data_IF_672884184000
#
_entry.id   IF_672884184000
#
_cell.length_a   1.000
_cell.length_b   1.000
_cell.length_c   1.000
_cell.angle_alpha   90.00
_cell.angle_beta   90.00
_cell.angle_gamma   90.00
#
_symmetry.space_group_name_H-M   'P 1'
#
loop_
_entity.id
_entity.type
_entity.pdbx_description
1 polymer ?
#
# COMPACT_ATOMS: atom_id res chain seq x y z
N UNK A 1 -11.26 -30.11 -36.27
CA UNK A 1 -10.66 -31.03 -37.49
C UNK A 1 -10.39 -30.16 -39.01
N UNK A 2 -9.75 -30.74 -39.85
CA UNK A 2 -9.90 -30.10 -41.06
C UNK A 2 -9.08 -28.55 -41.77
N UNK A 3 -8.38 -28.05 -42.24
CA UNK A 3 -7.18 -28.70 -42.83
C UNK A 3 -6.31 -27.40 -43.21
N UNK A 4 -5.34 -28.06 -42.94
CA UNK A 4 -3.64 -27.20 -43.33
C UNK A 4 -3.99 -27.37 -44.94
N UNK A 5 -3.04 -26.04 -45.62
CA UNK A 5 -2.52 -25.84 -46.59
C UNK A 5 -1.92 -24.36 -47.00
N UNK A 6 -1.28 -24.02 -47.56
CA UNK A 6 0.61 -24.22 -48.53
C UNK A 6 1.32 -22.92 -48.15
N UNK A 7 2.20 -22.85 -47.74
CA UNK A 7 3.52 -23.42 -49.04
C UNK A 7 3.93 -22.55 -50.12
N UNK A 8 4.87 -21.73 -49.38
CA UNK A 8 6.19 -21.27 -49.89
C UNK A 8 6.06 -20.55 -51.54
N UNK A 9 6.59 -19.60 -52.13
CA UNK A 9 7.62 -19.26 -53.05
C UNK A 9 7.99 -18.12 -52.89
N UNK A 10 9.79 -18.40 -52.99
CA UNK A 10 10.53 -18.04 -53.33
C UNK A 10 10.80 -16.98 -54.49
N UNK A 11 11.68 -15.67 -55.01
CA UNK A 11 12.57 -15.31 -56.02
C UNK A 11 12.09 -13.71 -55.78
N UNK A 12 13.22 -12.58 -56.21
CA UNK A 12 14.80 -12.89 -56.40
C UNK A 12 15.37 -11.52 -56.30
N UNK A 13 15.87 -10.98 -56.05
CA UNK A 13 17.36 -10.08 -56.22
C UNK A 13 16.95 -8.89 -56.88
N UNK A 14 17.11 -7.37 -56.29
CA UNK A 14 17.89 -6.80 -57.26
C UNK A 14 18.78 -5.82 -56.61
N UNK A 15 19.99 -5.57 -56.48
CA UNK A 15 21.14 -5.07 -56.33
C UNK A 15 21.29 -3.67 -57.18
N UNK A 16 21.68 -2.57 -56.03
CA UNK A 16 21.80 -1.07 -57.10
C UNK A 16 23.28 -0.86 -55.24
N UNK A 17 24.27 -0.52 -55.74
CA UNK A 17 25.66 0.04 -55.24
C UNK A 17 25.47 1.70 -54.96
N UNK A 18 25.30 2.01 -53.78
CA UNK A 18 25.46 3.53 -53.73
C UNK A 18 26.44 3.82 -52.93
N UNK A 19 27.84 5.04 -52.59
CA UNK A 19 28.36 4.24 -51.82
C UNK A 19 28.27 4.73 -50.66
N UNK A 20 28.91 4.28 -49.03
CA UNK A 20 28.78 4.94 -48.21
C UNK A 20 30.06 5.92 -47.37
N UNK A 21 29.80 7.05 -47.69
CA UNK A 21 30.54 8.26 -47.27
C UNK A 21 31.08 8.35 -45.65
N UNK A 22 31.45 7.24 -44.93
CA UNK A 22 31.47 7.10 -43.57
C UNK A 22 32.32 8.55 -42.69
N UNK A 23 31.20 9.56 -43.09
CA UNK A 23 32.59 10.35 -41.83
C UNK A 23 32.61 9.81 -40.58
N UNK A 24 33.67 9.46 -40.24
CA UNK A 24 34.40 8.76 -38.85
C UNK A 24 33.82 10.20 -37.88
N UNK A 25 32.44 10.55 -37.32
CA UNK A 25 32.53 11.30 -35.93
C UNK A 25 32.76 10.40 -34.76
N UNK A 26 33.76 10.87 -34.35
CA UNK A 26 34.48 10.53 -33.06
C UNK A 26 33.51 10.63 -32.13
N UNK A 27 32.82 9.64 -31.38
CA UNK A 27 31.69 9.69 -30.15
C UNK A 27 32.62 9.84 -29.47
N UNK A 28 32.47 10.85 -28.36
CA UNK A 28 32.77 11.65 -27.18
C UNK A 28 32.86 9.88 -26.10
N UNK A 29 33.79 9.77 -25.45
CA UNK A 29 33.86 8.68 -24.53
C UNK A 29 32.53 8.42 -23.28
N UNK A 30 31.71 7.39 -23.19
CA UNK A 30 30.44 7.03 -22.75
C UNK A 30 31.21 7.83 -21.08
N UNK A 31 30.21 7.95 -20.47
CA UNK A 31 30.61 8.74 -19.05
C UNK A 31 30.85 7.38 -18.53
N UNK A 32 31.86 7.46 -17.12
CA UNK A 32 31.85 6.30 -16.51
C UNK A 32 30.53 6.36 -15.05
N UNK A 33 31.05 5.11 -14.81
CA UNK A 33 30.04 4.74 -14.06
C UNK A 33 29.63 5.73 -13.19
N UNK A 34 28.64 6.34 -12.45
CA UNK A 34 28.54 7.17 -11.17
C UNK A 34 29.23 6.64 -9.95
N UNK A 35 29.90 8.12 -9.38
CA UNK A 35 30.70 7.87 -7.76
C UNK A 35 29.59 7.09 -7.21
N UNK A 36 29.90 6.18 -6.54
CA UNK A 36 29.10 5.33 -5.45
C UNK A 36 28.52 6.08 -4.54
N UNK A 37 27.30 6.05 -3.84
CA UNK A 37 26.71 7.06 -3.24
C UNK A 37 27.20 7.27 -1.91
N UNK A 38 27.62 8.38 -0.60
CA UNK A 38 28.07 8.29 0.47
C UNK A 38 27.58 7.40 1.17
N UNK A 39 28.15 6.98 2.17
CA UNK A 39 28.13 6.27 3.21
C UNK A 39 26.83 6.92 4.26
N UNK A 40 25.65 6.49 4.42
CA UNK A 40 24.60 6.68 5.29
C UNK A 40 25.20 7.97 6.35
N UNK A 41 25.03 9.22 5.25
CA UNK A 41 24.45 10.38 6.50
C UNK A 41 23.17 10.17 7.38
N UNK A 42 23.07 10.21 8.28
CA UNK A 42 22.28 9.60 9.28
C UNK A 42 20.94 10.73 9.83
N UNK A 43 20.64 11.29 8.72
CA UNK A 43 19.92 12.63 9.08
C UNK A 43 19.17 13.25 8.00
N UNK A 44 17.91 12.76 7.43
CA UNK A 44 17.24 12.89 6.07
C UNK A 44 16.08 12.92 6.32
N UNK A 45 15.06 14.25 6.72
CA UNK A 45 13.76 14.75 5.83
C UNK A 45 14.59 15.74 5.08
N UNK A 46 15.15 14.98 3.80
CA UNK A 46 15.75 15.48 2.79
C UNK A 46 15.08 15.04 1.72
N UNK A 47 13.42 16.23 1.82
CA UNK A 47 12.98 15.55 0.38
C UNK A 47 13.69 16.69 -1.28
N UNK A 48 14.91 16.08 -0.78
CA UNK A 48 15.62 16.87 -1.77
C UNK A 48 15.52 17.05 -3.30
N UNK A 49 14.15 16.57 -3.79
CA UNK A 49 13.85 16.67 -5.02
C UNK A 49 13.14 18.12 -5.19
N UNK A 50 12.64 18.47 -6.49
CA UNK A 50 11.95 19.52 -6.44
C UNK A 50 10.14 19.01 -6.08
N UNK A 51 9.40 19.94 -5.30
CA UNK A 51 8.68 19.10 -4.62
C UNK A 51 7.60 18.24 -5.84
N UNK A 52 7.27 17.19 -5.91
CA UNK A 52 6.06 16.41 -6.51
C UNK A 52 4.87 17.27 -6.58
N UNK A 53 4.23 17.08 -7.79
CA UNK A 53 3.11 18.00 -7.94
C UNK A 53 1.68 17.21 -7.23
N UNK A 54 0.41 17.33 -7.13
CA UNK A 54 -0.74 16.75 -6.47
C UNK A 54 -0.98 15.36 -7.05
N UNK A 55 -2.19 14.74 -6.68
CA UNK A 55 -2.22 13.91 -7.28
C UNK A 55 -2.90 13.78 -8.86
N UNK A 56 -3.74 15.09 -9.16
CA UNK A 56 -4.35 15.37 -10.53
C UNK A 56 -3.51 15.20 -11.13
N UNK A 57 -2.14 15.78 -11.17
CA UNK A 57 -1.42 16.33 -12.18
C UNK A 57 0.15 15.48 -12.13
N UNK A 58 -0.04 14.37 -11.61
CA UNK A 58 0.77 13.23 -11.51
C UNK A 58 0.92 12.57 -12.68
N UNK A 59 1.96 12.48 -13.31
CA UNK A 59 2.59 11.49 -14.99
C UNK A 59 1.72 9.89 -14.30
N UNK A 60 1.40 9.61 -15.69
CA UNK A 60 0.60 7.89 -15.81
C UNK A 60 1.71 7.20 -14.93
N UNK A 61 3.44 7.36 -15.48
CA UNK A 61 4.34 6.41 -14.65
C UNK A 61 4.57 6.94 -13.41
N UNK A 62 4.01 8.00 -12.93
CA UNK A 62 4.26 8.20 -11.54
C UNK A 62 2.86 7.79 -10.80
N UNK A 63 2.06 7.81 -11.36
CA UNK A 63 0.42 7.11 -10.38
C UNK A 63 0.96 5.84 -10.79
N UNK A 64 1.22 5.11 -11.92
CA UNK A 64 1.59 3.52 -11.72
C UNK A 64 2.68 3.24 -10.69
N UNK A 65 3.38 3.66 -10.33
CA UNK A 65 4.55 3.73 -8.93
C UNK A 65 3.61 3.99 -7.65
N UNK A 66 3.07 4.51 -7.57
CA UNK A 66 2.05 4.71 -6.20
C UNK A 66 1.39 4.03 -5.81
N UNK A 67 0.51 3.20 -7.34
CA UNK A 67 -0.48 2.49 -6.89
C UNK A 67 0.08 0.75 -6.85
N UNK A 68 0.70 0.79 -7.69
CA UNK A 68 2.04 -0.96 -7.73
C UNK A 68 2.04 -1.83 -6.54
N UNK A 69 2.01 -0.87 -5.01
CA UNK A 69 1.88 -2.36 -4.23
C UNK A 69 0.68 -2.18 -3.68
N UNK A 70 -0.13 -1.56 -3.85
CA UNK A 70 -1.88 -1.52 -3.86
C UNK A 70 -2.37 -2.62 -4.57
N UNK A 71 -1.97 -2.83 -6.10
CA UNK A 71 -2.50 -3.65 -6.95
C UNK A 71 -1.84 -4.58 -6.75
N UNK A 72 -0.18 -5.41 -6.52
CA UNK A 72 0.34 -6.64 -5.86
C UNK A 72 -0.96 -6.78 -4.99
N UNK A 73 -0.81 -6.30 -3.61
CA UNK A 73 -1.78 -7.22 -2.76
C UNK A 73 -2.77 -7.13 -2.91
N UNK A 74 -3.66 -6.46 -3.62
CA UNK A 74 -4.76 -6.79 -4.22
C UNK A 74 -4.85 -8.35 -5.03
N UNK A 75 -4.15 -8.31 -6.04
CA UNK A 75 -3.65 -9.74 -6.40
C UNK A 75 -3.52 -11.06 -5.80
N UNK A 76 -2.44 -10.62 -4.87
CA UNK A 76 -1.79 -11.43 -3.78
C UNK A 76 -2.81 -12.18 -2.72
N UNK A 77 -4.33 -11.05 -2.18
CA UNK A 77 -5.40 -11.65 -1.39
C UNK A 77 -6.43 -11.70 -1.96
N UNK A 78 -6.67 -12.81 -3.02
CA UNK A 78 -8.34 -12.79 -3.30
C UNK A 78 -9.15 -12.96 -2.21
N UNK A 79 -9.36 -13.59 -1.27
CA UNK A 79 -9.93 -13.71 -0.42
C UNK A 79 -10.50 -12.49 1.03
N UNK A 80 -9.33 -11.33 0.77
CA UNK A 80 -9.20 -10.34 1.33
C UNK A 80 -10.33 -8.92 0.16
N UNK A 81 -9.89 -9.28 -0.81
CA UNK A 81 -10.36 -8.16 -1.89
C UNK A 81 -12.28 -7.52 -1.45
N UNK A 82 -13.01 -8.40 -1.15
CA UNK A 82 -14.16 -8.13 -0.41
C UNK A 82 -14.51 -6.74 0.76
N UNK A 83 -13.37 -7.60 1.46
CA UNK A 83 -12.86 -6.42 3.15
C UNK A 83 -12.23 -5.56 2.23
N UNK A 84 -11.19 -5.28 1.10
CA UNK A 84 -10.42 -4.50 1.10
C UNK A 84 -11.09 -2.72 0.21
N UNK A 85 -12.61 -3.83 -0.76
CA UNK A 85 -13.31 -2.71 -1.31
C UNK A 85 -14.11 -1.97 -0.26
N UNK A 86 -14.53 -2.91 0.82
CA UNK A 86 -15.68 -2.10 1.73
C UNK A 86 -15.21 -1.06 2.86
N UNK A 87 -13.64 -1.19 2.80
CA UNK A 87 -13.10 -0.49 3.19
C UNK A 87 -12.61 1.16 2.69
N UNK A 88 -12.75 0.52 1.16
CA UNK A 88 -12.38 1.91 0.26
C UNK A 88 -13.42 2.38 -0.16
N UNK A 89 -14.71 1.87 0.38
CA UNK A 89 -16.12 2.37 -0.09
C UNK A 89 -16.13 3.56 1.24
N UNK A 90 -15.89 3.03 2.20
CA UNK A 90 -16.03 3.62 3.48
C UNK A 90 -15.46 4.79 3.71
N UNK A 91 -14.08 4.86 3.16
CA UNK A 91 -13.04 5.89 3.14
C UNK A 91 -13.65 6.76 2.22
N UNK A 92 -13.92 6.56 1.06
CA UNK A 92 -15.07 7.39 0.02
C UNK A 92 -15.96 8.26 0.74
N UNK A 93 -16.82 7.61 1.25
CA UNK A 93 -18.17 8.42 1.90
C UNK A 93 -17.56 9.02 3.33
N UNK A 94 -16.27 8.97 3.45
CA UNK A 94 -15.92 9.90 4.83
C UNK A 94 -15.97 11.45 4.73
N UNK A 95 -16.09 12.41 5.26
CA UNK A 95 -16.10 13.77 5.30
C UNK A 95 -14.65 14.14 5.57
N UNK A 96 -13.97 15.30 5.23
CA UNK A 96 -12.51 15.77 5.71
C UNK A 96 -12.57 15.28 7.12
N UNK A 97 -13.35 16.08 8.14
CA UNK A 97 -13.33 15.82 9.25
C UNK A 97 -13.28 14.40 10.09
N UNK A 98 -13.88 13.56 9.63
CA UNK A 98 -13.99 11.92 9.58
C UNK A 98 -12.54 11.18 9.51
N UNK A 99 -11.93 12.04 8.31
CA UNK A 99 -11.03 11.15 7.64
C UNK A 99 -9.75 11.47 8.59
N UNK A 100 -9.87 12.69 9.06
CA UNK A 100 -8.97 13.58 10.19
C UNK A 100 -8.79 12.79 11.62
N UNK A 101 -10.21 12.47 11.52
CA UNK A 101 -10.13 11.47 12.90
C UNK A 101 -9.88 10.40 12.68
N UNK A 102 -9.80 9.47 11.67
CA UNK A 102 -9.78 8.04 11.13
C UNK A 102 -8.06 8.13 11.18
N UNK A 103 -7.57 9.46 10.68
CA UNK A 103 -5.89 9.73 10.67
C UNK A 103 -4.86 9.47 12.36
N UNK A 104 -5.99 10.71 13.15
CA UNK A 104 -5.58 10.57 14.07
C UNK A 104 -5.30 9.27 15.09
N UNK A 105 -6.70 8.03 14.41
CA UNK A 105 -6.56 7.01 15.62
C UNK A 105 -5.88 6.11 14.83
N UNK A 106 -5.29 6.07 13.54
CA UNK A 106 -4.54 5.25 13.61
C UNK A 106 -2.49 5.79 13.67
N UNK A 107 -2.50 6.74 14.19
CA UNK A 107 -1.38 7.45 14.61
C UNK A 107 -1.16 6.71 16.02
N UNK A 108 -2.23 7.04 16.95
CA UNK A 108 -2.52 6.42 18.27
C UNK A 108 -2.71 4.60 18.50
N UNK A 109 -3.02 4.17 17.07
CA UNK A 109 -2.85 2.66 17.31
C UNK A 109 -1.18 2.42 16.48
N UNK A 110 -0.73 3.04 16.16
CA UNK A 110 0.73 2.73 15.56
C UNK A 110 1.59 2.60 16.62
N UNK A 111 1.21 4.31 17.78
CA UNK A 111 1.96 4.00 18.77
C UNK A 111 1.47 2.90 20.24
N UNK A 112 0.39 1.73 19.94
CA UNK A 112 0.29 0.79 20.65
C UNK A 112 0.97 0.21 21.17
N UNK A 113 1.61 -0.49 22.12
CA UNK A 113 2.61 -1.54 22.23
C UNK A 113 1.13 -2.65 22.13
N UNK A 114 1.51 -4.15 22.21
CA UNK A 114 0.95 -5.32 21.59
C UNK A 114 -0.03 -5.24 22.70
N UNK A 115 0.02 -5.47 24.12
CA UNK A 115 -1.36 -5.19 25.00
C UNK A 115 -2.33 -4.06 24.92
N UNK A 116 -1.48 -3.06 24.48
CA UNK A 116 -2.79 -1.91 24.45
C UNK A 116 -3.36 -2.31 23.03
N UNK A 117 -2.64 -2.80 22.10
CA UNK A 117 -3.82 -2.95 20.99
C UNK A 117 -4.70 -4.33 21.23
N UNK A 118 -4.33 -5.11 21.68
CA UNK A 118 -5.16 -6.23 22.83
C UNK A 118 -6.30 -5.68 23.06
N UNK A 119 -5.97 -5.13 23.79
CA UNK A 119 -6.98 -4.08 24.82
C UNK A 119 -8.32 -3.29 23.72
N UNK A 120 -7.28 -2.44 22.92
CA UNK A 120 -8.55 -1.79 21.94
C UNK A 120 -9.36 -2.51 20.90
N UNK A 121 -8.54 -3.74 20.39
CA UNK A 121 -9.16 -4.39 19.74
C UNK A 121 -10.75 -5.39 20.16
N UNK A 122 -10.45 -5.72 21.38
CA UNK A 122 -11.76 -6.31 21.69
C UNK A 122 -12.53 -5.39 22.70
N UNK A 123 -12.09 -4.03 23.02
CA UNK A 123 -13.05 -3.16 23.21
C UNK A 123 -14.03 -2.59 21.93
N UNK A 124 -13.12 -2.33 20.85
CA UNK A 124 -13.53 -2.46 19.53
C UNK A 124 -14.63 -3.03 18.96
N UNK A 125 -14.29 -4.65 19.15
CA UNK A 125 -15.35 -5.40 18.50
C UNK A 125 -15.74 -5.72 19.27
N UNK A 126 -16.41 -5.52 21.05
CA UNK A 126 -17.90 -5.12 21.68
C UNK A 126 -18.58 -4.30 21.48
N UNK A 127 -17.49 -2.68 20.64
CA UNK A 127 -18.68 -1.54 20.50
C UNK A 127 -19.25 -1.75 19.00
N UNK A 128 -19.14 -2.06 18.27
CA UNK A 128 -18.95 -2.35 17.25
C UNK A 128 -20.45 -3.65 17.42
N UNK A 129 -21.01 -4.15 17.69
CA UNK A 129 -22.16 -5.27 18.24
C UNK A 129 -23.07 -4.48 18.86
N UNK A 130 -22.75 -3.18 19.18
CA UNK A 130 -23.58 -2.31 20.33
C UNK A 130 -24.36 -1.33 19.83
N UNK A 131 -25.59 -0.83 20.01
CA UNK A 131 -26.39 0.29 20.07
C UNK A 131 -25.92 1.43 20.06
N UNK A 132 -26.07 3.24 19.85
CA UNK A 132 -24.77 4.40 20.17
C UNK A 132 -24.99 4.34 21.45
N UNK A 133 -26.08 4.55 22.37
CA UNK A 133 -26.09 4.47 23.64
C UNK A 133 -24.89 3.95 24.24
N UNK A 134 -25.33 2.40 23.88
CA UNK A 134 -24.67 1.67 24.80
C UNK A 134 -23.53 1.48 24.22
N UNK A 135 -22.68 2.32 23.31
CA UNK A 135 -21.64 2.56 23.08
C UNK A 135 -20.91 3.46 23.99
N UNK A 136 -21.68 4.38 24.29
CA UNK A 136 -21.78 5.51 25.23
C UNK A 136 -21.29 4.82 26.28
N UNK A 137 -22.69 3.90 27.39
CA UNK A 137 -21.96 3.40 28.62
C UNK A 137 -20.98 2.52 28.49
N UNK A 138 -20.55 2.52 27.67
CA UNK A 138 -19.12 1.00 27.76
C UNK A 138 -18.26 2.14 27.53
N UNK A 139 -18.22 3.31 26.70
CA UNK A 139 -16.90 3.86 26.80
C UNK A 139 -16.62 4.51 28.25
N UNK A 140 -17.60 5.32 28.45
CA UNK A 140 -18.07 5.71 30.30
C UNK A 140 -17.16 5.03 31.53
N UNK A 141 -17.67 3.44 31.10
CA UNK A 141 -17.70 2.31 32.14
C UNK A 141 -15.96 2.25 31.60
N UNK A 142 -15.61 1.85 30.47
CA UNK A 142 -14.38 1.84 30.47
C UNK A 142 -13.16 2.69 30.66
N UNK A 143 -13.57 4.52 30.42
CA UNK A 143 -12.65 5.14 31.05
C UNK A 143 -12.46 5.41 33.20
N UNK A 144 -13.61 4.82 33.62
CA UNK A 144 -13.33 4.72 35.19
C UNK A 144 -12.83 3.36 35.87
N UNK A 145 -12.83 2.23 34.73
CA UNK A 145 -12.00 1.20 35.09
C UNK A 145 -10.38 1.00 35.13
N UNK A 146 -10.15 0.92 36.40
CA UNK A 146 -8.63 0.72 36.47
C UNK A 146 -8.05 0.00 36.17
N UNK A 147 -6.84 0.02 35.93
CA UNK A 147 -5.50 -1.32 34.35
C UNK A 147 -6.34 -2.64 35.35
N UNK A 148 -6.31 -3.10 36.45
CA UNK A 148 -6.80 -4.22 37.03
C UNK A 148 -8.17 -4.61 36.52
N UNK A 149 -8.95 -3.46 36.56
CA UNK A 149 -10.45 -4.04 35.99
C UNK A 149 -10.83 -4.21 34.65
N UNK A 150 -10.00 -3.11 33.65
CA UNK A 150 -9.66 -3.38 32.17
C UNK A 150 -9.02 -5.00 31.56
N UNK A 151 -8.05 -5.30 32.47
CA UNK A 151 -7.42 -6.65 32.41
C UNK A 151 -8.60 -7.66 32.42
N UNK A 152 -8.82 -7.68 33.33
CA UNK A 152 -10.14 -8.45 34.10
C UNK A 152 -11.45 -8.73 32.89
N UNK A 153 -11.85 -7.39 32.58
CA UNK A 153 -12.85 -7.40 31.41
C UNK A 153 -12.03 -7.77 30.32
N UNK A 154 -11.20 -7.74 29.64
CA UNK A 154 -10.36 -8.29 28.90
C UNK A 154 -10.65 -9.56 29.01
N UNK A 155 -9.90 -10.60 29.55
CA UNK A 155 -10.00 -11.87 29.97
C UNK A 155 -11.65 -12.18 29.41
N UNK A 156 -12.72 -11.39 30.06
CA UNK A 156 -13.62 -11.96 30.34
C UNK A 156 -14.51 -12.02 28.79
N UNK A 157 -13.90 -10.76 28.04
CA UNK A 157 -14.48 -10.51 26.89
C UNK A 157 -13.53 -10.56 25.21
N UNK A 158 -12.85 -10.97 25.33
CA UNK A 158 -11.75 -11.94 24.38
C UNK A 158 -12.50 -13.10 24.02
N UNK A 159 -13.14 -13.34 22.60
CA UNK A 159 -13.77 -14.50 21.94
C UNK A 159 -12.39 -15.62 22.00
N UNK A 160 -12.71 -16.55 21.23
CA UNK A 160 -11.59 -17.52 21.40
C UNK A 160 -10.99 -16.60 19.98
N UNK A 161 -9.37 -17.05 19.78
CA UNK A 161 -8.39 -15.70 18.57
C UNK A 161 -8.89 -16.81 17.36
N UNK A 162 -9.74 -16.85 16.53
CA UNK A 162 -10.45 -17.61 15.47
C UNK A 162 -9.51 -16.83 14.12
N UNK A 163 -8.78 -15.99 14.85
CA UNK A 163 -8.16 -14.85 13.60
C UNK A 163 -6.89 -15.64 13.35
N UNK A 164 -6.19 -15.98 11.65
CA UNK A 164 -5.48 -16.45 11.13
C UNK A 164 -3.88 -15.31 11.99
N UNK A 165 -2.93 -15.76 11.82
CA UNK A 165 -2.05 -15.15 12.59
C UNK A 165 -1.77 -13.74 11.88
N UNK A 166 -1.06 -12.60 12.15
CA UNK A 166 -0.97 -11.60 11.46
C UNK A 166 0.30 -12.37 10.30
N UNK A 167 -0.09 -11.81 9.32
CA UNK A 167 0.62 -12.22 8.11
C UNK A 167 2.56 -11.74 8.76
N UNK A 168 3.33 -12.83 8.87
CA UNK A 168 4.47 -12.69 9.13
C UNK A 168 5.50 -12.45 8.25
N UNK A 169 4.99 -11.49 7.34
CA UNK A 169 5.80 -11.25 6.37
C UNK A 169 6.01 -9.45 6.79
N UNK A 170 6.42 -9.04 7.33
CA UNK A 170 6.62 -7.62 7.59
C UNK A 170 8.29 -7.34 8.48
#
# INVERSE_FOLDING_TARGET
MNPMTRLIRYSLVLALLAGSAVAAFAAPPPPGPPPPPPPFAADRDDDTGPPLPDWEHLSPQQRELLIAPLRQRWNDTPQQRRRMFEHAQRWQSMTPEQREQARKGARRYEDMNPRQREEARVLFDRMRALPPEQRKALRDRWEAMTPAQRAAWIRANAGPDERPPPDASR
#
